data_IF_274984824688
#
_entry.id   IF_274984824688
#
_cell.length_a   1.000
_cell.length_b   1.000
_cell.length_c   1.000
_cell.angle_alpha   90.00
_cell.angle_beta   90.00
_cell.angle_gamma   90.00
#
_symmetry.space_group_name_H-M   'P 1'
#
loop_
_entity.id
_entity.type
_entity.pdbx_description
1 polymer ?
#
# COMPACT_ATOMS: atom_id res chain seq x y z
N UNK A 1 4.18 1.84 20.99
CA UNK A 1 3.53 0.14 20.48
C UNK A 1 3.51 0.15 19.16
N UNK A 2 3.95 -1.38 19.07
CA UNK A 2 4.53 -1.69 17.71
C UNK A 2 3.00 -1.61 16.82
N UNK A 3 2.77 -0.86 15.75
CA UNK A 3 1.49 -0.49 14.86
C UNK A 3 1.38 -1.50 14.08
N UNK A 4 0.08 -2.15 14.30
CA UNK A 4 -0.39 -3.13 13.37
C UNK A 4 -0.71 -2.83 12.12
N UNK A 5 -0.28 -2.91 10.62
CA UNK A 5 -0.32 -2.31 9.82
C UNK A 5 -1.14 -3.47 9.05
N UNK A 6 -1.85 -4.37 9.49
CA UNK A 6 -2.38 -5.97 8.72
C UNK A 6 -3.52 -5.37 8.64
N UNK A 7 -4.46 -5.89 6.90
CA UNK A 7 -5.56 -5.20 6.37
C UNK A 7 -6.37 -6.57 6.32
N UNK A 8 -7.72 -6.46 6.59
CA UNK A 8 -8.55 -7.18 6.30
C UNK A 8 -9.76 -7.12 5.33
N UNK A 9 -9.47 -7.79 4.32
CA UNK A 9 -10.60 -7.48 2.98
C UNK A 9 -11.11 -8.51 2.65
N UNK A 10 -12.32 -8.55 2.40
CA UNK A 10 -13.56 -9.31 1.61
C UNK A 10 -13.38 -9.65 0.01
N UNK A 11 -12.77 -10.82 -0.50
CA UNK A 11 -12.65 -10.66 -1.72
C UNK A 11 -13.83 -10.76 -2.94
N UNK A 12 -13.30 -9.42 -3.62
CA UNK A 12 -14.01 -8.18 -4.59
C UNK A 12 -14.09 -7.40 -3.94
N UNK A 13 -13.76 -6.58 -2.68
CA UNK A 13 -14.30 -5.24 -2.24
C UNK A 13 -13.10 -4.85 -2.44
N UNK A 14 -13.13 -3.72 -2.36
CA UNK A 14 -12.13 -2.37 -2.33
C UNK A 14 -11.51 -2.18 -0.74
N UNK A 15 -10.26 -2.79 -0.86
CA UNK A 15 -9.23 -2.46 0.59
C UNK A 15 -8.67 -0.91 0.50
N UNK A 16 -8.62 -0.39 1.40
CA UNK A 16 -8.31 0.91 1.68
C UNK A 16 -7.88 1.50 2.74
N UNK A 17 -6.36 1.49 2.94
CA UNK A 17 -5.66 2.21 4.04
C UNK A 17 -4.96 3.28 3.82
N UNK A 18 -4.92 3.85 5.01
CA UNK A 18 -4.23 5.04 5.36
C UNK A 18 -3.10 5.16 6.09
N UNK A 19 -2.25 5.76 6.41
CA UNK A 19 -0.54 5.89 7.84
C UNK A 19 0.25 6.89 7.49
N UNK A 20 0.63 7.23 8.95
CA UNK A 20 1.59 8.51 8.90
C UNK A 20 2.87 7.94 9.48
N UNK A 21 3.87 8.74 8.61
CA UNK A 21 5.28 8.25 8.59
C UNK A 21 6.05 8.97 9.04
N UNK A 22 7.08 8.89 10.13
CA UNK A 22 8.30 9.92 10.09
C UNK A 22 9.72 9.57 9.81
N UNK A 23 10.42 10.23 9.69
CA UNK A 23 11.36 9.71 9.07
C UNK A 23 12.33 9.01 10.12
N UNK A 24 13.14 7.89 9.70
CA UNK A 24 13.54 6.72 10.48
C UNK A 24 14.52 7.06 11.35
N UNK A 25 15.31 8.37 11.18
CA UNK A 25 16.25 8.34 12.16
C UNK A 25 16.21 9.85 12.81
N UNK A 26 15.19 10.58 12.47
CA UNK A 26 14.79 12.13 12.58
C UNK A 26 13.76 11.98 13.56
N UNK A 27 12.95 11.37 13.66
CA UNK A 27 11.04 11.56 14.11
C UNK A 27 10.65 12.25 13.30
N UNK A 28 11.12 13.64 12.89
CA UNK A 28 10.23 14.42 12.05
C UNK A 28 9.50 13.70 11.30
N UNK A 29 8.25 14.31 10.72
CA UNK A 29 7.52 13.84 9.34
C UNK A 29 8.11 13.75 8.21
N UNK A 30 7.84 12.43 7.77
CA UNK A 30 8.62 11.70 6.81
C UNK A 30 8.23 13.18 5.32
N UNK A 31 8.76 13.34 4.26
CA UNK A 31 8.77 14.39 3.33
C UNK A 31 8.68 13.15 2.04
N UNK A 32 7.83 13.07 1.72
CA UNK A 32 7.36 12.14 -0.04
C UNK A 32 8.34 13.01 -1.05
N UNK A 33 8.07 14.37 -1.17
CA UNK A 33 8.25 15.27 -2.17
C UNK A 33 9.41 14.38 -2.80
N UNK A 34 9.72 14.77 -4.02
CA UNK A 34 10.61 14.10 -4.97
C UNK A 34 11.38 12.89 -4.78
N UNK A 35 10.18 11.83 -4.37
CA UNK A 35 10.25 10.31 -4.45
C UNK A 35 9.57 9.10 -4.96
N UNK A 36 9.60 8.56 -5.38
CA UNK A 36 8.96 7.75 -6.27
C UNK A 36 8.42 6.27 -5.00
N UNK A 37 6.94 6.44 -4.66
CA UNK A 37 6.35 4.91 -4.19
C UNK A 37 6.15 3.69 -5.16
N UNK A 38 6.51 2.50 -4.24
CA UNK A 38 6.54 1.35 -5.04
C UNK A 38 5.35 0.66 -4.26
N UNK A 39 3.91 0.21 -4.47
CA UNK A 39 3.85 -1.03 -3.60
C UNK A 39 3.50 -1.90 -4.31
N UNK A 40 3.53 -3.63 -3.20
CA UNK A 40 3.75 -4.80 -4.02
C UNK A 40 2.12 -5.53 -3.16
N UNK A 41 1.44 -6.17 -3.90
CA UNK A 41 0.59 -7.47 -3.38
C UNK A 41 1.08 -8.76 -3.87
N UNK A 42 1.42 -9.85 -2.93
CA UNK A 42 1.46 -10.95 -3.37
C UNK A 42 1.04 -11.67 -2.50
N UNK A 43 1.03 -13.55 -2.97
CA UNK A 43 0.58 -14.52 -2.36
C UNK A 43 1.40 -14.98 -0.72
N UNK A 44 2.91 -14.42 -0.69
CA UNK A 44 3.46 -14.46 0.35
C UNK A 44 4.60 -13.35 0.23
N UNK A 45 5.52 -13.54 0.71
CA UNK A 45 6.60 -12.85 0.67
C UNK A 45 7.89 -13.86 -0.40
N UNK A 46 8.93 -13.33 -1.40
CA UNK A 46 9.83 -13.86 -1.68
C UNK A 46 9.38 -14.37 -2.79
N UNK A 47 9.71 -14.59 -3.91
CA UNK A 47 9.13 -15.70 -5.32
C UNK A 47 8.13 -16.02 -5.42
N UNK A 48 7.21 -15.30 -4.70
CA UNK A 48 5.18 -15.44 -4.50
C UNK A 48 4.76 -14.45 -6.09
N UNK A 49 3.78 -14.98 -6.23
CA UNK A 49 3.17 -14.06 -7.43
C UNK A 49 2.84 -13.13 -7.38
N UNK A 50 3.00 -12.13 -8.57
CA UNK A 50 2.46 -10.73 -7.81
C UNK A 50 1.02 -11.00 -8.30
N UNK A 51 0.20 -10.49 -7.06
CA UNK A 51 -1.00 -9.74 -7.34
C UNK A 51 -1.54 -8.89 -8.03
N UNK A 52 -0.86 -7.65 -7.44
CA UNK A 52 -1.10 -6.36 -8.15
C UNK A 52 0.18 -5.23 -7.81
N UNK A 53 0.52 -4.54 -8.43
CA UNK A 53 1.42 -3.21 -8.14
C UNK A 53 1.27 -2.38 -8.34
N UNK A 54 2.04 -0.91 -7.65
CA UNK A 54 1.38 -0.02 -8.00
C UNK A 54 2.90 1.21 -8.09
N UNK A 55 2.88 1.87 -8.70
CA UNK A 55 4.07 2.89 -8.91
C UNK A 55 3.61 4.12 -8.92
N UNK A 56 4.49 5.05 -8.09
CA UNK A 56 3.83 6.57 -8.50
C UNK A 56 4.85 7.64 -7.77
N UNK A 57 4.87 8.20 -8.27
CA UNK A 57 6.07 9.52 -8.50
C UNK A 57 5.39 10.59 -7.60
N UNK A 58 6.10 10.84 -6.43
CA UNK A 58 5.66 12.12 -5.59
C UNK A 58 6.15 13.24 -5.75
N UNK A 59 5.89 14.70 -6.70
CA UNK A 59 6.03 15.63 -7.33
C UNK A 59 6.61 16.62 -5.59
N UNK A 60 7.29 17.43 -5.76
CA UNK A 60 7.46 18.40 -4.64
C UNK A 60 6.46 19.31 -4.02
N UNK A 61 5.18 19.26 -4.70
CA UNK A 61 4.13 20.22 -4.06
C UNK A 61 2.97 19.69 -4.73
N UNK A 62 3.40 17.95 -4.61
CA UNK A 62 2.10 17.16 -4.36
C UNK A 62 0.56 17.24 -3.34
N UNK A 63 -0.11 17.18 -3.64
CA UNK A 63 -0.76 17.50 -2.64
C UNK A 63 -1.92 15.94 -2.40
N UNK A 64 -1.90 15.20 -1.36
CA UNK A 64 -2.59 14.18 -1.11
C UNK A 64 -3.69 13.73 -1.81
N UNK A 65 -3.86 12.74 -2.47
CA UNK A 65 -4.89 12.22 -3.33
C UNK A 65 -5.51 11.16 -2.73
N UNK A 66 -6.68 10.11 -2.57
CA UNK A 66 -7.11 8.99 -2.89
C UNK A 66 -7.16 8.38 -3.63
N UNK A 67 -6.79 7.23 -4.19
CA UNK A 67 -6.27 6.32 -4.86
C UNK A 67 -8.36 5.53 -5.31
N UNK A 68 -8.48 5.14 -6.52
CA UNK A 68 -9.56 5.21 -7.16
C UNK A 68 -9.90 3.67 -6.60
N UNK A 69 -11.12 3.18 -5.98
CA UNK A 69 -11.25 1.90 -5.45
C UNK A 69 -11.95 1.16 -6.52
N UNK A 70 -11.92 0.98 -8.11
CA UNK A 70 -11.76 0.25 -8.48
C UNK A 70 -10.68 -0.69 -9.23
N UNK A 71 -9.67 0.49 -9.79
CA UNK A 71 -8.08 0.24 -10.30
C UNK A 71 -7.10 -0.26 -8.67
N UNK A 72 -7.71 1.03 -7.91
CA UNK A 72 -6.84 1.18 -6.91
C UNK A 72 -5.08 1.89 -6.94
N UNK A 73 -4.73 2.41 -5.98
CA UNK A 73 -3.20 2.97 -6.43
C UNK A 73 -2.34 2.83 -5.16
N UNK A 74 -1.37 3.98 -4.86
CA UNK A 74 -0.98 4.46 -3.88
C UNK A 74 -1.01 5.88 -4.20
N UNK A 75 -0.97 6.42 -2.78
CA UNK A 75 -1.05 8.25 -3.12
C UNK A 75 0.01 8.86 -1.52
N UNK A 76 0.73 9.76 -1.73
CA UNK A 76 1.29 10.31 -0.94
C UNK A 76 0.88 11.89 -0.94
N UNK A 77 0.88 12.65 -0.02
CA UNK A 77 1.46 14.35 -0.14
C UNK A 77 2.52 14.50 -0.07
N UNK A 78 2.92 15.61 -0.59
CA UNK A 78 4.53 15.76 -0.68
C UNK A 78 5.39 15.97 0.95
N UNK A 79 4.54 17.36 1.62
CA UNK A 79 4.39 17.39 3.24
C UNK A 79 3.50 16.60 3.50
N UNK A 80 3.60 16.38 5.07
CA UNK A 80 2.29 15.69 6.05
C UNK A 80 2.66 14.40 6.23
N UNK A 81 3.34 14.06 5.64
CA UNK A 81 3.95 12.17 6.05
C UNK A 81 2.54 11.26 5.81
N UNK A 82 1.49 11.53 5.73
CA UNK A 82 0.86 10.69 4.94
C UNK A 82 0.38 9.89 3.75
N UNK A 83 0.91 8.38 3.61
CA UNK A 83 0.49 7.58 2.84
C UNK A 83 -0.75 6.93 2.47
N UNK A 84 -1.37 7.37 1.43
CA UNK A 84 -2.64 6.50 1.08
C UNK A 84 -2.35 5.27 0.18
N UNK A 85 -3.33 4.08 0.33
CA UNK A 85 -3.52 3.04 -1.01
C UNK A 85 -4.42 2.45 -0.61
N UNK A 86 -5.20 1.77 -1.86
CA UNK A 86 -6.11 1.26 -2.32
C UNK A 86 -5.76 0.10 -3.23
N UNK A 87 -6.53 -1.14 -2.34
CA UNK A 87 -6.22 -2.84 -3.11
C UNK A 87 -7.28 -2.23 -4.27
N UNK A 88 -7.38 -2.20 -5.62
CA UNK A 88 -8.94 -2.06 -6.32
C UNK A 88 -9.75 -3.16 -6.42
N UNK A 89 -11.32 -3.30 -6.26
CA UNK A 89 -12.01 -4.50 -6.21
C UNK A 89 -11.16 -5.60 -7.71
N UNK A 90 -10.68 -4.71 -8.85
CA UNK A 90 -11.46 -5.78 -10.06
C UNK A 90 -9.27 -6.43 -9.75
N UNK A 91 -8.68 -6.00 -8.35
CA UNK A 91 -7.60 -6.67 -8.36
C UNK A 91 -7.88 -7.54 -7.14
N UNK A 92 -8.88 -7.36 -6.20
CA UNK A 92 -9.14 -8.42 -5.08
C UNK A 92 -9.67 -9.42 -5.35
N UNK A 93 -10.48 -9.31 -6.24
CA UNK A 93 -11.03 -11.11 -6.82
C UNK A 93 -9.86 -11.81 -7.37
N UNK A 94 -8.81 -11.13 -7.29
CA UNK A 94 -7.64 -12.48 -7.66
C UNK A 94 -6.72 -12.80 -6.12
N UNK A 95 -6.89 -12.11 -5.11
CA UNK A 95 -6.57 -12.22 -4.06
C UNK A 95 -7.16 -13.88 -3.70
N UNK A 96 -5.94 -14.40 -2.77
CA UNK A 96 -6.83 -16.44 -2.60
C UNK A 96 -7.83 -16.20 -1.16
N UNK A 97 -8.58 -16.42 -1.02
CA UNK A 97 -9.37 -16.43 -0.17
C UNK A 97 -8.98 -16.81 1.27
N UNK A 98 -8.72 -17.03 2.31
CA UNK A 98 -8.55 -18.01 3.29
C UNK A 98 -7.00 -18.40 3.41
N UNK A 99 -6.36 -17.10 2.57
CA UNK A 99 -4.87 -16.85 2.72
C UNK A 99 -4.07 -15.83 3.31
N UNK A 100 -2.98 -15.83 3.90
CA UNK A 100 -2.61 -14.09 3.96
C UNK A 100 -1.85 -14.02 3.00
N UNK A 101 -1.82 -12.77 2.22
CA UNK A 101 -1.51 -12.02 1.44
C UNK A 101 -0.46 -11.30 2.10
N UNK A 102 0.59 -10.42 1.78
CA UNK A 102 1.62 -9.61 1.69
C UNK A 102 1.69 -8.59 1.20
N UNK A 103 2.15 -7.55 1.56
CA UNK A 103 2.63 -6.04 0.45
C UNK A 103 3.93 -5.29 1.34
N UNK A 104 4.15 -4.99 0.82
CA UNK A 104 5.18 -3.89 0.79
C UNK A 104 4.80 -2.63 -0.14
N UNK A 105 5.08 -1.77 0.86
CA UNK A 105 5.79 -0.05 0.15
C UNK A 105 7.00 -0.05 0.72
N UNK A 106 7.74 0.53 -0.65
CA UNK A 106 9.28 1.33 -0.79
C UNK A 106 8.81 2.26 -1.35
N UNK A 107 10.00 3.63 -1.12
CA UNK A 107 10.36 4.80 -1.40
C UNK A 107 11.47 4.34 -1.75
N UNK A 108 11.79 5.25 -3.00
CA UNK A 108 12.87 5.55 -3.71
C UNK A 108 13.34 6.74 -4.05
N UNK A 109 14.74 7.64 -3.22
CA UNK A 109 14.90 8.65 -2.81
C UNK A 109 16.03 9.23 -4.36
N UNK A 110 15.62 9.11 -5.42
CA UNK A 110 16.29 9.43 -6.71
C UNK A 110 17.17 10.24 -5.99
N UNK A 111 17.64 11.20 -5.19
CA UNK A 111 18.76 12.35 -4.70
C UNK A 111 19.68 11.03 -3.59
N UNK A 112 19.11 10.06 -3.21
CA UNK A 112 20.25 9.36 -2.43
C UNK A 112 20.51 8.21 -3.32
N UNK A 113 19.78 7.75 -4.20
CA UNK A 113 19.73 6.12 -5.01
C UNK A 113 19.64 5.47 -3.92
N UNK A 114 18.56 5.35 -3.18
CA UNK A 114 18.30 4.68 -1.99
C UNK A 114 16.86 4.28 -2.26
N UNK A 115 16.53 3.27 -2.52
CA UNK A 115 15.59 2.30 -1.88
C UNK A 115 15.03 1.45 -0.34
N UNK A 116 14.14 2.05 -0.19
CA UNK A 116 14.01 1.67 1.61
C UNK A 116 12.50 1.41 1.81
N UNK A 117 12.43 0.73 2.50
CA UNK A 117 10.77 -0.52 2.62
C UNK A 117 10.36 0.27 4.12
N UNK A 118 9.75 1.10 4.00
CA UNK A 118 8.54 1.97 5.13
C UNK A 118 7.67 1.21 5.65
N UNK A 119 7.19 0.19 4.76
CA UNK A 119 5.71 -0.19 5.00
C UNK A 119 5.59 -1.75 4.77
N UNK A 120 5.36 -2.80 5.79
CA UNK A 120 5.19 -4.05 5.51
C UNK A 120 3.97 -4.51 6.55
N UNK A 121 3.47 -5.26 5.91
CA UNK A 121 1.61 -5.85 6.25
C UNK A 121 1.52 -7.52 5.77
N UNK A 122 0.64 -8.05 6.70
CA UNK A 122 -0.24 -8.80 5.83
C UNK A 122 -1.62 -8.63 5.33
N UNK A 123 -2.50 -9.00 4.48
CA UNK A 123 -3.56 -9.17 4.24
C UNK A 123 -4.16 -10.34 4.22
N UNK A 124 -5.06 -10.59 5.70
CA UNK A 124 -6.16 -11.66 4.98
C UNK A 124 -7.49 -11.33 4.77
N UNK A 125 -7.21 -12.75 3.82
CA UNK A 125 -8.84 -12.05 2.82
C UNK A 125 -9.71 -12.97 3.31
N UNK A 126 -10.98 -12.12 3.48
CA UNK A 126 -12.41 -13.21 3.86
C UNK A 126 -12.90 -13.60 2.80
N UNK A 127 -13.24 -14.90 2.24
CA UNK A 127 -14.16 -15.46 1.43
C UNK A 127 -15.69 -14.35 0.67
N UNK A 128 -15.86 -14.44 -0.71
CA UNK A 128 -17.01 -13.36 -0.71
C UNK A 128 -17.91 -13.94 0.01
N UNK A 129 -19.12 -12.46 0.53
CA UNK A 129 -20.27 -13.03 0.86
C UNK A 129 -21.41 -13.32 -0.22
N UNK A 130 -21.09 -14.43 -0.42
CA UNK A 130 -22.55 -14.90 -1.58
C UNK A 130 -24.09 -14.80 -0.88
N UNK A 131 -24.79 -13.81 -1.01
CA UNK A 131 -25.73 -13.97 -0.56
C UNK A 131 -26.80 -15.77 -0.35
N UNK A 132 -26.70 -15.72 0.86
CA UNK A 132 -27.58 -16.94 0.64
C UNK A 132 -29.17 -16.80 0.54
N UNK A 133 -29.30 -17.57 -0.59
CA UNK A 133 -30.67 -17.81 -1.36
C UNK A 133 -31.43 -19.17 -1.24
#
# INVERSE_FOLDING_TARGET
MAQNNDIIVVKGDTARWSGFFTGLTSGSTFNFGGTTLYMQVRTGYYNEPLVVGYTQYIETNATLAYPKGITGGISAGATGGTLNFCIGSSFANNLTADRMCKYDVKVYHSSLQDLQTILRGNIQVLSNVSQIT
#
